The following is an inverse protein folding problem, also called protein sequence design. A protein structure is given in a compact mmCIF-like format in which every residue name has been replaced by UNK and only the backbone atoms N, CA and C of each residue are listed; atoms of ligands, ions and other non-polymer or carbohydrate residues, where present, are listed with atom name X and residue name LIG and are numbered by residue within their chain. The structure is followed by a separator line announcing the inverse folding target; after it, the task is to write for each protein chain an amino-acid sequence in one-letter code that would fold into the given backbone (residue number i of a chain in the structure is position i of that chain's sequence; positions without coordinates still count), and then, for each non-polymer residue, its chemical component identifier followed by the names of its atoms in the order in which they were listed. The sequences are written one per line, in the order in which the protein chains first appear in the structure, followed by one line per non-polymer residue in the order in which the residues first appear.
data_IF_210515290786
#
_entry.id   IF_210515290786
#
_cell.length_a   1.000
_cell.length_b   1.000
_cell.length_c   1.000
_cell.angle_alpha   90.00
_cell.angle_beta   90.00
_cell.angle_gamma   90.00
#
_symmetry.space_group_name_H-M   'P 1'
#
loop_
_entity.id
_entity.type
_entity.pdbx_description
1 polymer ?
#
# COMPACT_ATOMS: atom_id res chain seq x y z
N UNK A 1 16.42 21.71 15.00
CA UNK A 1 17.27 21.14 13.76
C UNK A 1 17.04 20.13 14.33
N UNK A 2 16.37 19.38 13.75
CA UNK A 2 15.97 17.55 13.42
C UNK A 2 17.18 17.36 12.81
N UNK A 3 17.94 16.51 12.93
CA UNK A 3 19.03 15.60 11.80
C UNK A 3 17.91 15.70 10.95
N UNK A 4 18.72 15.12 10.07
CA UNK A 4 18.32 15.08 8.06
C UNK A 4 18.60 13.77 8.24
N UNK A 5 17.67 13.04 8.18
CA UNK A 5 17.54 11.20 8.28
C UNK A 5 18.30 11.11 6.45
N UNK A 6 19.17 10.26 6.91
CA UNK A 6 20.03 9.75 5.61
C UNK A 6 18.95 8.86 4.62
N UNK A 7 18.92 9.28 3.35
CA UNK A 7 18.56 8.26 2.49
C UNK A 7 18.48 6.83 2.24
N UNK A 8 17.40 5.78 2.43
CA UNK A 8 17.47 4.26 2.45
C UNK A 8 17.38 4.32 0.98
N UNK A 9 18.58 3.45 0.59
CA UNK A 9 18.89 2.47 -0.47
C UNK A 9 18.31 0.98 -0.37
N UNK A 10 17.38 0.17 -1.31
CA UNK A 10 16.69 -0.72 -1.34
C UNK A 10 17.13 -1.81 -2.37
N UNK A 11 18.55 -2.54 -2.20
CA UNK A 11 18.76 -3.40 -3.21
C UNK A 11 17.64 -4.38 -3.66
N UNK A 12 16.94 -4.44 -3.58
CA UNK A 12 15.94 -5.79 -4.24
C UNK A 12 15.17 -5.29 -5.49
N UNK A 13 15.01 -3.74 -5.19
CA UNK A 13 14.19 -2.79 -6.56
C UNK A 13 15.52 -2.03 -7.01
N UNK A 14 16.65 -1.94 -6.43
CA UNK A 14 17.59 -1.01 -6.95
C UNK A 14 17.23 0.60 -6.85
N UNK A 15 16.13 1.29 -5.61
CA UNK A 15 15.31 2.39 -5.61
C UNK A 15 15.83 3.13 -4.44
N UNK A 16 15.66 4.49 -4.05
CA UNK A 16 15.99 4.87 -2.68
C UNK A 16 14.90 5.84 -1.99
N UNK A 17 14.04 5.61 -0.58
CA UNK A 17 13.54 6.54 -0.10
C UNK A 17 14.17 7.99 0.17
N UNK A 18 14.35 8.84 0.26
CA UNK A 18 14.51 10.12 0.59
C UNK A 18 13.25 10.82 1.15
N UNK A 19 13.79 12.01 1.96
CA UNK A 19 12.59 12.84 2.31
C UNK A 19 12.15 13.61 0.83
N UNK A 20 10.73 14.29 0.90
CA UNK A 20 10.05 14.27 2.10
C UNK A 20 9.22 12.61 2.55
N UNK A 21 9.45 11.29 2.06
CA UNK A 21 8.57 10.48 2.24
C UNK A 21 9.17 9.14 2.85
N UNK A 22 10.71 9.55 3.26
CA UNK A 22 11.06 8.82 4.46
C UNK A 22 10.76 8.99 5.50
N UNK A 23 10.49 9.78 6.36
CA UNK A 23 10.02 9.84 7.59
C UNK A 23 8.76 9.05 7.60
N UNK A 24 7.87 9.57 6.50
CA UNK A 24 6.41 8.81 6.87
C UNK A 24 6.68 7.27 6.50
N UNK A 25 7.33 6.98 5.85
CA UNK A 25 7.27 5.16 4.70
C UNK A 25 8.49 4.86 6.49
N UNK A 26 9.35 4.87 7.22
CA UNK A 26 9.83 3.97 8.19
C UNK A 26 8.95 4.09 9.56
N UNK A 27 8.03 5.27 9.39
CA UNK A 27 6.88 5.60 10.53
C UNK A 27 5.56 4.98 11.13
N UNK A 28 5.40 4.16 9.43
CA UNK A 28 4.44 3.31 8.64
C UNK A 28 4.47 1.89 8.63
N UNK A 29 5.36 1.58 8.77
CA UNK A 29 5.73 0.20 8.93
C UNK A 29 6.47 -0.18 7.72
N UNK A 30 7.09 0.54 6.79
CA UNK A 30 7.61 0.71 5.57
C UNK A 30 7.55 -0.21 4.69
N UNK A 31 8.51 -1.30 4.34
CA UNK A 31 8.32 -2.54 3.36
C UNK A 31 6.75 -3.71 4.25
N UNK A 32 6.71 -3.75 5.50
CA UNK A 32 5.58 -4.62 5.58
C UNK A 32 4.32 -3.89 4.90
N UNK A 33 4.31 -2.65 4.72
CA UNK A 33 3.14 -1.86 4.83
C UNK A 33 2.73 -1.64 3.04
N UNK A 34 4.05 -0.89 2.23
CA UNK A 34 4.17 0.06 1.42
C UNK A 34 4.64 -0.87 0.22
N UNK A 35 5.65 -1.73 0.40
CA UNK A 35 6.51 -2.91 0.06
C UNK A 35 7.82 -1.81 -0.49
N UNK A 36 9.11 -2.81 -1.52
CA UNK A 36 10.21 -1.71 -1.38
C UNK A 36 9.72 -0.45 -2.77
N UNK A 37 10.14 0.53 -2.95
CA UNK A 37 10.26 1.98 -3.67
C UNK A 37 10.54 0.79 -4.84
N UNK A 38 9.65 1.15 -5.94
CA UNK A 38 9.88 0.90 -6.95
C UNK A 38 9.90 2.49 -8.40
N UNK A 39 9.95 3.08 -7.45
CA UNK A 39 10.44 4.45 -8.28
C UNK A 39 11.32 5.50 -7.61
N UNK A 40 12.18 6.30 -8.11
CA UNK A 40 12.43 7.65 -7.19
C UNK A 40 10.90 8.63 -7.08
N UNK A 41 11.77 9.86 -6.10
CA UNK A 41 10.19 10.47 -6.54
C UNK A 41 10.65 11.38 -7.94
N UNK A 42 8.92 11.30 -8.53
CA UNK A 42 8.29 12.25 -9.53
C UNK A 42 7.75 13.06 -9.15
N UNK A 43 7.59 13.98 -10.23
CA UNK A 43 5.63 14.91 -10.55
C UNK A 43 5.03 14.56 -11.29
N UNK A 44 3.87 14.32 -10.51
CA UNK A 44 2.75 13.48 -11.63
C UNK A 44 1.73 14.35 -10.90
N UNK A 45 0.29 14.78 -11.85
CA UNK A 45 -0.46 14.93 -11.04
C UNK A 45 -0.61 16.76 -10.53
N UNK A 46 0.46 17.10 -10.78
CA UNK A 46 1.11 18.43 -9.64
C UNK A 46 1.32 17.78 -8.63
N UNK A 47 2.16 16.62 -7.82
CA UNK A 47 2.01 16.49 -7.08
C UNK A 47 3.82 16.06 -7.12
N UNK A 48 4.82 15.73 -5.98
CA UNK A 48 5.57 15.03 -6.07
C UNK A 48 5.16 13.75 -5.16
N UNK A 49 5.14 12.32 -6.20
CA UNK A 49 5.20 11.09 -5.73
C UNK A 49 5.76 10.11 -5.82
N UNK A 50 5.87 9.02 -4.73
CA UNK A 50 6.75 7.70 -4.77
C UNK A 50 5.90 6.86 -5.00
N UNK A 51 6.67 5.85 -6.09
CA UNK A 51 6.10 4.46 -6.04
C UNK A 51 6.40 3.35 -5.42
N UNK A 52 5.78 2.75 -4.54
CA UNK A 52 6.16 1.06 -3.76
C UNK A 52 5.22 0.02 -4.37
N UNK A 53 5.73 -0.98 -3.92
CA UNK A 53 5.16 -2.09 -4.82
C UNK A 53 3.46 -1.98 -4.06
N UNK A 54 3.16 -1.92 -3.16
CA UNK A 54 1.86 -1.98 -2.59
C UNK A 54 0.87 -0.26 -2.62
N UNK A 55 1.95 0.71 -3.26
CA UNK A 55 1.15 1.81 -2.98
C UNK A 55 2.14 3.18 -3.22
N UNK A 56 1.01 3.71 -3.19
CA UNK A 56 1.38 5.63 -3.99
C UNK A 56 1.61 6.49 -2.32
N UNK A 57 3.32 7.29 -2.67
CA UNK A 57 2.79 8.18 -1.75
C UNK A 57 2.70 9.73 -2.31
N UNK A 58 2.30 10.38 -1.61
CA UNK A 58 2.06 11.94 -2.31
C UNK A 58 2.23 13.13 -1.20
N UNK A 59 2.78 13.70 -1.59
CA UNK A 59 2.80 15.22 -0.99
C UNK A 59 1.89 16.27 -1.25
N UNK A 60 1.12 16.33 -0.13
CA UNK A 60 0.04 17.91 -0.59
C UNK A 60 0.63 18.58 0.35
N UNK A 61 1.10 19.77 -0.47
CA UNK A 61 1.59 20.85 0.19
C UNK A 61 0.65 22.13 0.89
N UNK A 62 -0.70 21.52 0.78
CA UNK A 62 -1.69 22.82 0.94
C UNK A 62 -2.62 22.38 2.37
N UNK A 63 -1.72 20.81 2.77
CA UNK A 63 -2.23 20.38 3.77
C UNK A 63 -1.15 20.86 4.68
N UNK A 64 -2.19 20.87 6.24
CA UNK A 64 -1.10 21.15 7.11
C UNK A 64 0.06 20.36 7.45
N UNK A 65 1.39 20.67 8.17
CA UNK A 65 2.74 20.17 7.65
C UNK A 65 2.51 18.44 8.64
N UNK A 66 1.82 18.40 9.27
CA UNK A 66 1.53 17.12 10.26
C UNK A 66 0.79 15.91 9.19
N UNK A 67 0.40 16.78 7.99
CA UNK A 67 -0.71 16.06 7.28
C UNK A 67 -0.06 15.81 5.54
N UNK A 68 0.87 16.20 5.32
CA UNK A 68 1.42 16.68 4.27
C UNK A 68 1.23 15.04 3.06
N UNK A 69 2.20 14.52 4.01
CA UNK A 69 1.90 12.61 3.20
C UNK A 69 1.04 11.76 3.28
N UNK A 70 0.64 11.63 2.46
CA UNK A 70 -0.99 10.25 2.19
C UNK A 70 0.02 9.55 1.59
N UNK A 71 -0.93 8.14 2.05
CA UNK A 71 -0.80 6.97 1.18
C UNK A 71 -2.27 7.53 -0.02
N UNK A 72 -1.98 7.17 -1.51
CA UNK A 72 -2.99 7.27 -2.83
C UNK A 72 -3.87 6.22 -2.44
N UNK A 73 -5.40 6.47 -2.79
CA UNK A 73 -6.70 5.39 -2.55
C UNK A 73 -6.48 4.56 -3.52
N UNK A 74 -5.36 3.91 -3.95
CA UNK A 74 -5.32 3.45 -5.16
C UNK A 74 -6.56 2.55 -5.33
N UNK A 75 -7.11 1.57 -4.46
CA UNK A 75 -7.98 1.03 -5.09
C UNK A 75 -9.05 2.03 -6.06
N UNK A 76 -9.44 2.94 -4.97
CA UNK A 76 -10.52 4.08 -6.03
C UNK A 76 -9.87 4.75 -7.37
N UNK A 77 -8.57 4.83 -7.26
CA UNK A 77 -8.46 5.15 -8.58
C UNK A 77 -8.06 4.19 -9.92
N UNK A 78 -7.73 3.03 -9.49
CA UNK A 78 -8.27 1.87 -10.03
C UNK A 78 -9.79 1.47 -10.34
N UNK A 79 -10.43 2.27 -10.12
CA UNK A 79 -11.78 2.29 -9.72
C UNK A 79 -12.50 0.93 -9.84
N UNK A 80 -12.05 0.34 -8.66
CA UNK A 80 -12.84 -1.20 -8.40
C UNK A 80 -13.77 -0.79 -7.10
N UNK A 81 -14.44 0.42 -7.05
CA UNK A 81 -15.57 0.23 -6.15
C UNK A 81 -16.79 -0.41 -6.41
N UNK A 82 -17.49 -1.47 -5.69
CA UNK A 82 -18.46 -1.47 -6.01
C UNK A 82 -19.28 -0.97 -5.28
N UNK A 83 -21.17 -1.61 -5.98
CA UNK A 83 -22.07 -1.11 -4.93
C UNK A 83 -22.22 -1.34 -3.53
N UNK A 84 -22.50 -0.39 -2.71
CA UNK A 84 -22.45 -0.78 -1.33
C UNK A 84 -23.55 -1.64 -1.01
N UNK A 85 -24.07 -2.51 0.07
CA UNK A 85 -25.05 -3.21 0.66
C UNK A 85 -26.21 -2.37 1.59
N UNK A 86 -27.15 -2.58 1.43
CA UNK A 86 -28.17 -1.83 1.76
C UNK A 86 -28.43 -2.60 3.45
N UNK A 87 -28.74 -1.90 4.44
CA UNK A 87 -29.07 -3.19 5.85
C UNK A 87 -28.68 -4.18 5.78
N UNK A 88 -27.19 -4.18 6.38
CA UNK A 88 -26.67 -4.67 6.05
C UNK A 88 -27.10 -6.27 7.68
N UNK A 89 -27.25 -7.27 6.97
CA UNK A 89 -27.22 -8.41 8.37
C UNK A 89 -26.10 -9.19 8.80
N UNK A 90 -25.15 -8.71 9.91
CA UNK A 90 -23.84 -8.79 9.67
C UNK A 90 -24.13 -10.16 11.37
N UNK A 91 -23.93 -11.38 10.95
CA UNK A 91 -23.93 -12.08 12.34
C UNK A 91 -22.58 -12.37 12.76
N UNK A 92 -21.46 -12.19 11.50
CA UNK A 92 -20.06 -12.53 11.82
C UNK A 92 -19.21 -11.53 11.20
N UNK A 93 -18.80 -10.66 11.51
CA UNK A 93 -18.11 -9.09 10.88
C UNK A 93 -17.83 -7.86 11.01
N UNK A 94 -18.06 -6.85 10.47
CA UNK A 94 -17.82 -5.29 10.91
C UNK A 94 -18.09 -4.67 9.71
N UNK A 95 -19.40 -3.96 9.94
CA UNK A 95 -19.94 -2.99 9.10
C UNK A 95 -19.74 -1.44 8.86
N UNK A 96 -18.85 -0.88 7.48
CA UNK A 96 -18.73 0.37 7.33
C UNK A 96 -19.66 0.95 7.07
N UNK A 97 -20.25 1.97 7.80
CA UNK A 97 -21.54 2.91 7.36
C UNK A 97 -20.79 3.88 6.40
N UNK A 98 -19.45 4.31 6.34
CA UNK A 98 -18.82 5.88 6.01
C UNK A 98 -18.51 5.16 4.40
N UNK A 99 -18.67 3.48 4.33
CA UNK A 99 -18.54 2.81 2.16
C UNK A 99 -19.90 2.30 2.59
N UNK A 100 -20.80 1.67 3.22
CA UNK A 100 -21.66 0.89 2.98
C UNK A 100 -21.43 -0.63 3.19
N UNK A 101 -19.59 -1.43 3.50
CA UNK A 101 -19.29 -2.47 3.29
C UNK A 101 -18.90 -3.49 4.14
N UNK A 102 -18.65 -4.46 4.25
CA UNK A 102 -18.01 -5.05 5.58
C UNK A 102 -16.88 -5.67 5.09
N UNK A 103 -16.20 -5.89 6.52
CA UNK A 103 -14.95 -7.41 6.60
C UNK A 103 -15.84 -8.32 7.35
N UNK A 104 -15.38 -9.37 7.01
CA UNK A 104 -15.41 -10.60 8.04
C UNK A 104 -14.36 -12.04 8.01
N UNK A 105 -14.46 -12.86 8.63
CA UNK A 105 -13.52 -13.78 8.86
C UNK A 105 -11.82 -13.46 8.80
N UNK A 106 -11.20 -14.13 7.96
CA UNK A 106 -9.61 -13.83 7.66
C UNK A 106 -10.10 -12.68 7.32
N UNK A 107 -10.40 -11.96 5.98
CA UNK A 107 -10.63 -10.66 6.30
C UNK A 107 -9.99 -9.28 6.89
N UNK A 108 -11.22 -9.28 8.16
CA UNK A 108 -11.44 -8.72 8.85
C UNK A 108 -10.29 -9.10 9.89
N UNK A 109 -9.45 -10.54 10.44
CA UNK A 109 -8.78 -10.23 11.11
C UNK A 109 -7.40 -9.69 10.63
N UNK A 110 -7.04 -10.05 9.34
CA UNK A 110 -5.94 -9.58 9.05
C UNK A 110 -6.24 -7.91 8.98
N UNK A 111 -7.29 -7.48 8.98
CA UNK A 111 -7.33 -5.98 9.06
C UNK A 111 -7.13 -5.27 10.58
N UNK A 112 -7.36 -5.98 10.73
CA UNK A 112 -7.30 -5.42 12.73
C UNK A 112 -6.15 -5.99 12.81
N UNK A 113 -5.34 -6.77 12.29
CA UNK A 113 -4.23 -7.40 13.05
C UNK A 113 -2.94 -6.42 12.39
N UNK A 114 -3.00 -5.91 11.41
CA UNK A 114 -2.31 -5.25 10.39
C UNK A 114 -2.83 -3.71 10.53
N UNK A 115 -3.78 -2.99 11.46
CA UNK A 115 -3.33 -1.45 11.66
C UNK A 115 -4.52 -0.60 10.59
N UNK A 116 -5.61 -2.16 10.86
CA UNK A 116 -6.63 -1.38 10.04
C UNK A 116 -7.71 -0.19 8.99
N UNK A 117 -8.32 0.76 9.25
CA UNK A 117 -8.28 1.96 8.41
C UNK A 117 -7.18 2.68 7.74
N UNK A 118 -6.30 3.10 9.25
CA UNK A 118 -5.18 3.66 8.92
C UNK A 118 -4.75 2.75 8.26
N UNK A 119 -4.64 1.87 7.95
CA UNK A 119 -3.05 0.96 7.22
C UNK A 119 -3.90 1.07 5.60
N UNK A 120 -5.21 0.19 5.54
CA UNK A 120 -5.79 0.16 4.29
C UNK A 120 -7.13 0.80 3.76
N UNK A 121 -7.50 1.77 4.23
CA UNK A 121 -8.28 2.49 3.99
C UNK A 121 -9.44 1.30 4.55
N UNK A 122 -11.03 2.04 4.06
CA UNK A 122 -11.89 1.17 4.16
C UNK A 122 -12.34 0.11 2.88
N UNK A 123 -13.13 -0.99 3.40
CA UNK A 123 -13.87 -1.57 2.48
C UNK A 123 -14.61 -1.10 1.37
N UNK A 124 -13.99 -1.02 -0.15
CA UNK A 124 -15.19 -0.46 -1.07
C UNK A 124 -15.88 -1.55 -1.80
N UNK A 125 -15.82 -2.70 -1.48
CA UNK A 125 -16.73 -3.92 -1.64
C UNK A 125 -16.61 -5.04 -0.89
N UNK A 126 -17.84 -5.68 -1.47
CA UNK A 126 -18.01 -6.87 -0.23
C UNK A 126 -16.92 -8.05 -1.26
N UNK A 127 -16.49 -9.36 -0.27
CA UNK A 127 -15.30 -10.19 -1.07
C UNK A 127 -16.25 -11.35 -1.88
N UNK A 128 -15.37 -11.24 -3.10
CA UNK A 128 -15.26 -12.05 -4.36
C UNK A 128 -14.57 -12.83 -4.56
N UNK A 129 -15.35 -13.62 -5.81
CA UNK A 129 -14.33 -14.91 -6.23
C UNK A 129 -13.78 -14.55 -7.76
N UNK A 130 -12.72 -14.11 -7.76
CA UNK A 130 -12.82 -14.06 -9.20
C UNK A 130 -12.17 -15.09 -10.38
N UNK A 131 -11.68 -15.30 -11.81
CA UNK A 131 -11.31 -15.89 -12.76
C UNK A 131 -10.87 -17.79 -12.25
N UNK A 132 -9.44 -16.34 -11.70
CA UNK A 132 -8.56 -17.61 -11.29
C UNK A 132 -9.04 -18.34 -9.62
N UNK A 133 -10.21 -18.07 -9.13
CA UNK A 133 -10.49 -18.89 -8.13
C UNK A 133 -10.26 -18.72 -6.88
N UNK A 134 -9.40 -17.50 -6.47
CA UNK A 134 -9.38 -16.73 -5.50
C UNK A 134 -10.27 -15.72 -5.07
N UNK A 135 -10.51 -15.63 -3.44
CA UNK A 135 -10.94 -14.31 -3.22
C UNK A 135 -10.37 -12.91 -2.92
N UNK A 136 -11.34 -12.72 -3.27
CA UNK A 136 -10.85 -10.52 -3.24
C UNK A 136 -11.89 -9.98 -2.58
N UNK A 137 -10.77 -9.23 -1.77
CA UNK A 137 -11.94 -7.99 -1.58
C UNK A 137 -10.90 -6.60 -1.80
N UNK A 138 -11.48 -5.93 -2.34
CA UNK A 138 -11.12 -4.18 -2.27
C UNK A 138 -11.45 -2.97 -0.99
N UNK A 139 -10.49 -2.92 -1.06
CA UNK A 139 -10.20 -1.62 -0.07
C UNK A 139 -9.90 -0.11 -0.01
N UNK A 140 -9.59 0.67 0.06
CA UNK A 140 -9.36 2.62 -0.17
C UNK A 140 -7.94 2.05 -0.72
N UNK A 141 -7.39 1.78 -0.44
CA UNK A 141 -5.72 1.17 -0.30
C UNK A 141 -5.48 0.44 -0.70
N UNK A 142 -5.92 -0.68 -0.73
CA UNK A 142 -5.19 -1.98 -0.90
C UNK A 142 -6.89 -3.24 -1.28
N UNK A 143 -5.69 -4.06 -1.41
CA UNK A 143 -6.66 -5.39 -2.18
C UNK A 143 -5.57 -6.39 -1.73
N UNK A 144 -6.90 -6.78 -0.89
CA UNK A 144 -6.62 -8.47 0.14
C UNK A 144 -6.84 -9.89 -0.84
N UNK A 145 -6.00 -10.72 -1.17
CA UNK A 145 -6.16 -11.47 -1.75
C UNK A 145 -6.13 -13.03 -0.97
N UNK A 146 -7.22 -13.83 -0.78
CA UNK A 146 -7.20 -15.00 0.15
C UNK A 146 -6.74 -16.41 -0.49
N UNK A 147 -5.45 -16.68 -0.32
CA UNK A 147 -5.26 -18.31 -0.27
C UNK A 147 -5.67 -19.24 0.45
N UNK A 148 -6.47 -20.18 0.49
CA UNK A 148 -6.65 -21.10 1.70
C UNK A 148 -5.94 -22.06 1.73
N UNK A 149 -5.50 -22.54 0.59
CA UNK A 149 -4.19 -23.76 1.32
C UNK A 149 -2.77 -23.36 2.19
N UNK A 150 -2.42 -22.00 1.69
CA UNK A 150 -1.24 -21.17 2.49
C UNK A 150 -1.82 -21.43 4.36
N UNK A 151 -0.64 -21.11 4.99
CA UNK A 151 -0.51 -21.52 6.20
C UNK A 151 -1.48 -20.08 6.57
N UNK A 152 -2.20 -20.07 7.75
CA UNK A 152 -3.26 -19.02 8.25
C UNK A 152 -2.75 -17.80 8.18
N UNK A 153 -1.64 -18.29 8.70
CA UNK A 153 -0.73 -16.31 9.01
C UNK A 153 -0.21 -15.78 8.18
N UNK A 154 -0.42 -16.87 6.45
CA UNK A 154 -0.15 -16.27 5.08
C UNK A 154 -1.25 -16.52 3.83
N UNK A 155 -2.73 -16.72 4.76
CA UNK A 155 -3.64 -16.70 3.77
C UNK A 155 -4.29 -15.52 3.36
N UNK A 156 -3.45 -14.73 3.71
CA UNK A 156 -4.14 -13.30 3.09
C UNK A 156 -2.97 -12.18 2.96
N UNK A 157 -3.02 -12.24 1.68
CA UNK A 157 -1.59 -10.99 1.07
C UNK A 157 -2.14 -9.59 0.47
N UNK A 158 -1.93 -9.03 -0.06
CA UNK A 158 -1.94 -7.74 -0.28
C UNK A 158 -1.63 -7.98 -2.01
N UNK A 159 -2.16 -7.91 -3.17
CA UNK A 159 -2.02 -7.13 -4.47
C UNK A 159 -0.95 -5.97 -4.87
N UNK A 160 0.03 -6.17 -5.50
CA UNK A 160 0.59 -4.72 -5.35
C UNK A 160 -0.11 -3.48 -6.60
N UNK A 161 -0.74 -2.70 -5.45
CA UNK A 161 -1.51 -1.87 -6.77
C UNK A 161 -0.45 -0.83 -6.85
N UNK A 162 0.84 -0.49 -6.18
CA UNK A 162 1.19 0.74 -6.75
C UNK A 162 2.01 -0.03 -8.00
N UNK A 163 2.82 -0.81 -7.91
CA UNK A 163 2.99 -1.64 -9.64
C UNK A 163 1.62 -1.85 -10.59
N UNK A 164 0.82 -1.97 -10.34
CA UNK A 164 -0.37 -1.85 -10.95
C UNK A 164 -0.58 -0.35 -11.34
N UNK A 165 -1.16 0.29 -10.64
CA UNK A 165 -1.69 1.32 -10.70
C UNK A 165 -0.35 2.34 -11.26
N UNK A 166 0.78 2.38 -11.28
CA UNK A 166 2.02 2.52 -12.59
C UNK A 166 2.05 2.51 -13.61
N UNK A 167 1.67 0.92 -14.10
CA UNK A 167 1.69 0.41 -14.97
C UNK A 167 0.70 1.28 -15.91
N UNK A 168 -0.93 1.55 -15.40
CA UNK A 168 -2.32 2.05 -15.65
C UNK A 168 -2.05 3.72 -15.95
N UNK A 169 -1.36 4.42 -15.32
CA UNK A 169 -0.93 5.95 -14.98
C UNK A 169 -0.58 5.93 -16.34
N UNK A 170 -0.01 6.45 -17.57
CA UNK A 170 0.60 6.65 -18.61
C UNK A 170 1.90 7.28 -18.24
N UNK A 171 2.55 6.88 -17.35
CA UNK A 171 3.89 7.64 -17.17
C UNK A 171 4.74 6.68 -17.88
N UNK A 172 5.79 7.31 -18.60
CA UNK A 172 7.03 6.34 -18.60
C UNK A 172 7.22 4.76 -17.70
N UNK A 173 8.21 4.07 -18.50
CA UNK A 173 8.56 2.98 -17.80
C UNK A 173 10.05 3.22 -17.43
N UNK A 174 10.29 4.16 -17.68
CA UNK A 174 11.70 4.81 -17.49
C UNK A 174 11.94 5.30 -15.53
N UNK A 175 10.84 5.41 -15.22
CA UNK A 175 10.59 5.46 -14.05
C UNK A 175 11.22 4.65 -13.12
N UNK A 176 10.94 2.96 -13.57
CA UNK A 176 10.95 1.74 -13.08
C UNK A 176 12.58 1.00 -13.11
N UNK A 177 13.49 2.15 -13.92
CA UNK A 177 14.73 1.52 -13.98
C UNK A 177 15.47 1.99 -12.69
N UNK A 178 16.77 1.17 -11.93
CA UNK A 178 17.37 1.36 -11.10
C UNK A 178 17.98 2.78 -11.20
N UNK A 179 18.34 3.61 -10.32
CA UNK A 179 19.74 4.46 -10.16
C UNK A 179 20.29 4.27 -9.42
N UNK A 180 21.61 5.10 -9.79
CA UNK A 180 22.72 4.94 -8.77
C UNK A 180 21.88 6.16 -7.12
N UNK A 181 21.93 5.13 -5.93
CA UNK A 181 22.00 5.68 -4.92
C UNK A 181 22.99 7.16 -4.45
N UNK A 182 22.41 8.01 -4.23
CA UNK A 182 22.98 9.19 -3.03
C UNK A 182 24.51 8.57 -2.44
N UNK A 183 25.48 9.49 -2.68
CA UNK A 183 26.42 8.82 -1.92
C UNK A 183 26.62 8.98 -0.33
N UNK A 184 25.36 9.78 -0.11
CA UNK A 184 24.92 9.09 1.71
C UNK A 184 23.98 8.51 2.04
N UNK A 185 23.60 7.71 0.63
CA UNK A 185 22.79 6.96 0.97
C UNK A 185 22.95 5.69 2.17
N UNK A 186 22.22 5.45 3.21
CA UNK A 186 22.13 3.67 3.70
C UNK A 186 21.69 3.22 3.00
N UNK A 187 22.37 1.81 2.76
CA UNK A 187 21.87 0.39 2.04
C UNK A 187 21.37 -0.37 2.94
N UNK A 188 19.91 -0.67 2.93
CA UNK A 188 18.74 -1.49 3.74
C UNK A 188 19.54 -2.86 3.33
N UNK A 189 20.12 -3.53 4.53
CA UNK A 189 20.39 -5.04 4.57
C UNK A 189 19.32 -5.65 4.45
N UNK A 190 18.66 -6.71 3.19
CA UNK A 190 17.73 -7.75 3.95
C UNK A 190 18.19 -8.59 5.00
N UNK A 191 17.13 -8.35 5.72
CA UNK A 191 17.57 -9.28 7.11
C UNK A 191 16.63 -10.68 6.22
N UNK A 192 17.58 -11.42 6.10
CA UNK A 192 17.39 -12.72 5.56
C UNK A 192 17.26 -13.63 7.29
N UNK A 193 15.89 -13.14 7.32
CA UNK A 193 15.54 -14.86 8.54
C UNK A 193 16.74 -16.31 7.96
N UNK A 194 16.96 -16.52 8.56
CA UNK A 194 17.69 -18.17 8.29
C UNK A 194 15.57 -18.79 8.37
N UNK A 195 15.84 -19.84 6.91
CA UNK A 195 15.29 -20.67 6.94
C UNK A 195 15.72 -21.47 8.22
N UNK A 196 14.37 -21.58 9.18
CA UNK A 196 14.41 -22.58 10.28
C UNK A 196 13.75 -23.97 9.57
#
# INVERSE_FOLDING_TARGET
MEGEVAPIYYPETGHTVSEPFLTFYLKTNGIKRLGYPITEVIEHEGWQVQYFQNARLELHPENDHAYRITVGWLGELLHRTRPPILNPFIRQGKYFPKTGHTLHGQFLTYFENNGGSVQFGLPISEPFMANDGLIYQDLQSARFIWYPTLPKESQVQLEPLGEIYFLQSGLSLDYLKPIHPPSTAVIQQSTLMPRN
#
